data_IF_511684261085
#
_entry.id   IF_511684261085
#
_cell.length_a   1.000
_cell.length_b   1.000
_cell.length_c   1.000
_cell.angle_alpha   90.00
_cell.angle_beta   90.00
_cell.angle_gamma   90.00
#
_symmetry.space_group_name_H-M   'P 1'
#
loop_
_entity.id
_entity.type
_entity.pdbx_description
1 polymer ?
#
# COMPACT_ATOMS: atom_id res chain seq x y z
N UNK A 1 -29.33 16.08 13.85
CA UNK A 1 -28.16 15.17 13.86
C UNK A 1 -26.83 15.38 14.25
N UNK A 2 -26.41 16.71 13.22
CA UNK A 2 -25.13 17.00 12.78
C UNK A 2 -24.14 17.43 13.46
N UNK A 3 -24.67 18.01 15.14
CA UNK A 3 -23.74 18.53 15.59
C UNK A 3 -22.87 17.94 16.37
N UNK A 4 -22.68 16.70 16.89
CA UNK A 4 -22.07 15.91 17.64
C UNK A 4 -20.61 15.44 16.92
N UNK A 5 -20.34 15.47 15.61
CA UNK A 5 -19.32 15.24 15.26
C UNK A 5 -18.00 16.21 15.03
N UNK A 6 -18.53 17.35 14.97
CA UNK A 6 -17.23 18.58 14.65
C UNK A 6 -16.75 18.97 15.66
N UNK A 7 -16.53 18.35 16.82
CA UNK A 7 -15.70 18.51 18.12
C UNK A 7 -14.91 17.18 18.78
N UNK A 8 -14.81 15.78 17.64
CA UNK A 8 -14.41 15.07 17.66
C UNK A 8 -13.18 14.91 16.81
N UNK A 9 -12.05 14.66 17.14
CA UNK A 9 -11.06 14.87 16.77
C UNK A 9 -9.56 13.38 16.46
N UNK A 10 -9.59 13.33 15.47
CA UNK A 10 -8.56 12.18 15.39
C UNK A 10 -6.99 12.03 15.45
N UNK A 11 -6.06 10.80 16.00
CA UNK A 11 -5.05 11.24 16.84
C UNK A 11 -3.52 12.12 15.68
N UNK A 12 -2.84 12.29 16.35
CA UNK A 12 -2.03 13.23 15.49
C UNK A 12 -1.33 13.14 14.22
N UNK A 13 -1.33 13.30 13.18
CA UNK A 13 -0.57 12.97 11.70
C UNK A 13 -0.26 13.90 11.11
N UNK A 14 0.71 13.85 10.40
CA UNK A 14 0.90 14.55 9.38
C UNK A 14 0.29 14.93 8.12
N UNK A 15 -0.09 16.18 8.00
CA UNK A 15 -1.09 16.93 6.82
C UNK A 15 -0.35 16.33 4.96
N UNK A 16 -1.20 15.89 4.39
CA UNK A 16 -0.42 15.87 3.36
C UNK A 16 -0.44 17.22 2.34
N UNK A 17 -1.22 18.27 2.97
CA UNK A 17 -1.13 19.78 2.05
C UNK A 17 -0.30 21.04 2.66
N UNK A 18 -0.30 20.79 4.29
CA UNK A 18 0.37 21.71 4.52
C UNK A 18 1.80 21.27 5.18
N UNK A 19 1.86 19.86 5.90
CA UNK A 19 2.81 19.47 6.04
C UNK A 19 3.18 19.14 7.45
N UNK A 20 2.00 19.83 8.26
CA UNK A 20 2.32 19.96 9.67
C UNK A 20 1.54 18.98 10.24
N UNK A 21 2.46 18.74 11.71
CA UNK A 21 1.53 17.45 12.65
C UNK A 21 -0.23 18.08 13.53
N UNK A 22 -1.15 17.52 12.71
CA UNK A 22 -2.16 17.89 13.43
C UNK A 22 -3.07 16.95 14.03
N UNK A 23 -3.98 17.62 14.96
CA UNK A 23 -4.80 16.65 14.94
C UNK A 23 -6.31 16.94 14.57
N UNK A 24 -6.76 16.07 13.29
CA UNK A 24 -7.56 16.18 12.33
C UNK A 24 -9.27 16.44 13.13
N UNK A 25 -9.75 17.40 12.26
CA UNK A 25 -11.22 17.58 13.05
C UNK A 25 -12.18 16.45 11.75
N UNK A 26 -12.93 15.51 13.19
CA UNK A 26 -14.10 14.82 12.04
C UNK A 26 -15.30 15.76 11.59
N UNK A 27 -15.29 15.77 10.28
CA UNK A 27 -16.72 16.17 9.71
C UNK A 27 -18.04 15.06 9.42
N UNK A 28 -17.35 14.12 8.99
CA UNK A 28 -18.37 13.02 8.61
C UNK A 28 -17.02 11.51 8.79
N UNK A 29 -17.93 11.07 9.81
CA UNK A 29 -17.43 9.20 10.11
C UNK A 29 -18.55 8.40 9.31
N UNK A 30 -17.63 7.49 8.89
CA UNK A 30 -18.03 6.81 7.91
C UNK A 30 -17.34 5.32 8.21
N UNK A 31 -18.34 4.21 7.89
CA UNK A 31 -18.08 2.34 8.47
C UNK A 31 -17.72 2.07 7.39
N UNK A 32 -18.12 2.44 6.03
CA UNK A 32 -17.51 1.72 4.69
C UNK A 32 -16.44 2.75 4.03
N UNK A 33 -16.33 3.88 4.56
CA UNK A 33 -15.34 4.60 3.87
C UNK A 33 -14.28 5.17 4.56
N UNK A 34 -13.40 6.02 4.41
CA UNK A 34 -12.29 6.63 5.15
C UNK A 34 -12.97 7.85 5.76
N UNK A 35 -13.20 8.20 6.87
CA UNK A 35 -13.55 9.66 7.83
C UNK A 35 -12.84 10.98 7.35
N UNK A 36 -14.02 11.16 7.01
CA UNK A 36 -13.66 12.62 6.34
C UNK A 36 -13.26 13.70 7.59
N UNK A 37 -11.98 14.69 7.42
CA UNK A 37 -11.70 15.39 8.36
C UNK A 37 -10.80 16.35 7.48
N UNK A 38 -11.16 17.59 8.59
CA UNK A 38 -10.37 18.85 8.22
C UNK A 38 -9.13 18.75 8.97
N UNK A 39 -8.23 19.80 8.20
CA UNK A 39 -7.13 19.88 8.69
C UNK A 39 -7.19 21.40 9.13
N UNK A 40 -7.01 21.61 10.98
CA UNK A 40 -7.37 22.49 12.03
C UNK A 40 -6.49 23.90 10.93
N UNK A 41 -5.30 23.55 10.35
CA UNK A 41 -3.92 24.29 10.18
C UNK A 41 -4.08 25.45 8.77
N UNK A 42 -4.85 24.17 7.68
CA UNK A 42 -4.62 24.64 6.48
C UNK A 42 -6.17 24.47 5.80
N UNK A 43 -7.39 24.09 7.28
CA UNK A 43 -8.68 23.95 6.65
C UNK A 43 -9.21 22.68 5.60
N UNK A 44 -8.52 22.35 4.45
CA UNK A 44 -8.30 21.07 3.68
C UNK A 44 -9.13 20.06 4.20
N UNK A 45 -9.61 19.57 3.65
CA UNK A 45 -9.91 18.34 3.29
C UNK A 45 -9.33 17.07 3.55
N UNK A 46 -9.21 16.39 4.10
CA UNK A 46 -8.11 14.92 4.47
C UNK A 46 -8.45 13.93 5.16
N UNK A 47 -8.03 12.80 5.05
CA UNK A 47 -8.98 11.34 4.95
C UNK A 47 -7.39 10.69 6.19
N UNK A 48 -8.37 9.44 6.99
CA UNK A 48 -7.17 9.07 7.61
C UNK A 48 -6.96 7.22 6.76
N UNK A 49 -5.48 7.34 7.54
CA UNK A 49 -4.71 6.63 6.75
C UNK A 49 -5.26 4.71 7.32
N UNK A 50 -5.40 3.50 6.47
CA UNK A 50 -5.86 2.52 6.93
C UNK A 50 -4.67 1.85 7.31
N UNK A 51 -3.85 2.32 7.01
CA UNK A 51 -2.36 1.07 7.22
C UNK A 51 -2.43 1.09 8.91
N UNK A 52 -2.68 -0.14 9.25
CA UNK A 52 -3.05 -0.55 11.15
C UNK A 52 -1.22 0.24 11.60
N UNK A 53 -1.59 0.71 12.55
CA UNK A 53 -0.10 1.73 13.29
C UNK A 53 -0.20 3.19 12.69
N UNK A 54 -0.77 3.59 11.63
CA UNK A 54 -0.26 4.77 10.76
C UNK A 54 -1.34 5.94 11.01
N UNK A 55 -0.84 7.02 11.70
CA UNK A 55 -1.59 8.38 11.89
C UNK A 55 -1.86 9.03 11.38
N UNK A 56 -1.04 8.95 10.18
CA UNK A 56 -1.14 10.35 8.92
C UNK A 56 -2.22 10.25 8.14
N UNK A 57 -2.48 11.19 7.32
CA UNK A 57 -3.02 11.76 6.73
C UNK A 57 -3.20 11.79 4.99
N UNK A 58 -3.87 11.03 4.40
CA UNK A 58 -3.80 11.15 2.82
C UNK A 58 -4.72 12.57 2.43
N UNK A 59 -5.09 12.70 1.00
CA UNK A 59 -5.65 13.03 0.32
C UNK A 59 -6.73 12.45 -0.43
N UNK A 60 -7.95 13.38 -1.43
CA UNK A 60 -8.85 12.64 -1.76
C UNK A 60 -7.80 12.21 -3.34
N UNK A 61 -8.39 10.94 -3.57
CA UNK A 61 -7.94 10.45 -4.60
C UNK A 61 -9.27 10.65 -5.92
N UNK A 62 -8.80 11.01 -7.15
CA UNK A 62 -10.06 10.71 -8.37
C UNK A 62 -10.66 9.31 -8.16
N UNK A 63 -9.98 8.49 -8.13
CA UNK A 63 -11.01 6.77 -8.14
C UNK A 63 -10.35 6.41 -6.43
N UNK A 64 -11.05 6.67 -5.66
CA UNK A 64 -11.55 5.86 -3.86
C UNK A 64 -10.23 4.99 -3.90
N UNK A 65 -9.10 5.17 -4.32
CA UNK A 65 -7.87 4.07 -3.61
C UNK A 65 -7.08 4.30 -2.89
N UNK A 66 -6.41 6.01 -2.94
CA UNK A 66 -5.49 6.29 -1.93
C UNK A 66 -5.70 5.86 -0.68
N UNK A 67 -5.98 4.65 0.03
CA UNK A 67 -5.99 4.14 0.97
C UNK A 67 -4.91 4.45 1.94
N UNK A 68 -3.49 4.92 1.43
CA UNK A 68 -2.22 4.87 2.11
C UNK A 68 -2.04 6.44 2.05
N UNK A 69 -1.49 6.83 2.96
CA UNK A 69 -0.60 7.75 3.16
C UNK A 69 0.34 7.73 2.11
N UNK A 70 1.12 9.05 1.63
CA UNK A 70 2.13 8.68 0.81
C UNK A 70 3.45 7.86 1.58
N UNK A 71 3.72 7.95 2.71
CA UNK A 71 4.53 7.15 3.52
C UNK A 71 5.00 5.60 3.35
N UNK A 72 3.05 5.39 4.17
CA UNK A 72 2.97 3.63 3.80
C UNK A 72 2.53 3.39 2.55
N UNK A 73 2.49 4.16 1.45
CA UNK A 73 2.59 3.91 -0.25
C UNK A 73 3.86 3.01 -1.06
N UNK A 74 4.94 4.34 -0.06
CA UNK A 74 6.26 3.72 -0.31
C UNK A 74 6.57 2.56 0.51
N UNK A 75 6.26 2.43 1.54
CA UNK A 75 7.33 1.37 2.42
C UNK A 75 6.57 0.37 2.13
N UNK A 76 4.85 -0.08 1.17
CA UNK A 76 5.19 -1.56 0.38
C UNK A 76 5.70 -1.11 -1.02
N UNK A 77 6.10 -0.19 -1.38
CA UNK A 77 6.58 -0.48 -2.83
C UNK A 77 8.22 -0.77 -2.36
N UNK A 78 8.59 -0.37 -1.47
CA UNK A 78 9.86 -0.88 -0.84
C UNK A 78 9.97 -2.35 -0.35
N UNK A 79 9.13 -2.61 0.32
CA UNK A 79 9.42 -4.40 1.16
C UNK A 79 8.83 -5.20 -0.26
N UNK A 80 8.38 -5.01 -1.44
CA UNK A 80 8.30 -5.84 -2.35
C UNK A 80 9.41 -6.33 -3.53
N UNK A 81 10.56 -5.30 -3.25
CA UNK A 81 11.84 -5.15 -4.11
C UNK A 81 12.84 -5.52 -3.05
N UNK A 82 12.64 -6.42 -2.12
CA UNK A 82 13.31 -7.52 -1.07
C UNK A 82 13.01 -8.67 -1.27
N UNK A 83 11.90 -9.07 -1.86
CA UNK A 83 11.69 -10.85 -1.99
C UNK A 83 12.11 -10.72 -2.83
N UNK A 84 12.30 -10.09 -4.33
CA UNK A 84 12.25 -10.51 -5.35
C UNK A 84 14.03 -10.63 -5.33
N UNK A 85 14.77 -9.85 -4.45
CA UNK A 85 15.96 -9.97 -4.50
C UNK A 85 16.64 -11.46 -3.68
N UNK A 86 16.12 -11.97 -2.89
CA UNK A 86 16.00 -13.14 -2.20
C UNK A 86 15.74 -14.47 -3.23
N UNK A 87 14.75 -14.73 -3.90
CA UNK A 87 14.32 -15.62 -4.71
C UNK A 87 15.11 -16.52 -5.95
N UNK A 88 15.69 -15.73 -6.18
CA UNK A 88 16.90 -16.15 -7.25
C UNK A 88 18.22 -16.78 -7.07
N UNK A 89 17.41 -17.09 -6.06
CA UNK A 89 18.88 -18.58 -5.89
C UNK A 89 17.81 -19.37 -5.25
N UNK A 90 17.04 -20.60 -5.84
CA UNK A 90 16.72 -21.63 -6.20
C UNK A 90 17.37 -22.27 -7.75
N UNK A 91 18.43 -22.58 -7.38
CA UNK A 91 19.05 -23.32 -9.05
C UNK A 91 18.65 -24.85 -8.39
N UNK A 92 17.45 -25.17 -9.17
CA UNK A 92 16.57 -26.39 -9.78
C UNK A 92 17.15 -27.79 -8.92
N UNK A 93 16.31 -27.99 -8.54
CA UNK A 93 16.12 -29.51 -7.67
C UNK A 93 14.95 -29.71 -8.06
N UNK A 94 14.70 -31.13 -9.04
CA UNK A 94 13.63 -32.01 -9.33
C UNK A 94 12.08 -31.13 -10.20
N UNK A 95 12.19 -30.89 -11.05
CA UNK A 95 10.67 -30.90 -11.76
C UNK A 95 10.52 -32.26 -11.84
N UNK A 96 9.76 -33.21 -11.82
CA UNK A 96 9.60 -34.63 -12.07
C UNK A 96 9.12 -34.60 -14.22
N UNK A 97 9.86 -35.68 -14.02
CA UNK A 97 9.78 -36.44 -15.43
C UNK A 97 7.93 -36.74 -15.72
N UNK A 98 7.95 -35.11 -16.87
CA UNK A 98 6.50 -35.85 -17.66
C UNK A 98 6.86 -35.63 -19.29
N UNK A 99 6.60 -36.79 -19.98
CA UNK A 99 7.33 -37.00 -21.25
C UNK A 99 6.90 -36.00 -22.67
N UNK A 100 7.61 -35.92 -23.52
CA UNK A 100 7.25 -36.43 -25.00
C UNK A 100 8.43 -36.30 -26.08
N UNK A 101 9.05 -37.04 -26.54
CA UNK A 101 9.32 -37.70 -27.70
C UNK A 101 9.61 -36.24 -28.94
N UNK A 102 11.45 -36.28 -29.33
CA UNK A 102 11.84 -36.29 -30.49
C UNK A 102 12.93 -37.05 -30.92
N UNK A 103 13.19 -38.08 -31.88
CA UNK A 103 14.26 -38.77 -31.58
C UNK A 103 15.65 -38.14 -32.52
N UNK A 104 17.24 -38.06 -31.86
CA UNK A 104 18.17 -37.47 -32.94
C UNK A 104 18.62 -38.73 -32.52
N UNK A 105 18.82 -39.69 -33.65
CA UNK A 105 19.82 -40.79 -33.64
C UNK A 105 21.10 -40.06 -34.50
N UNK A 106 22.00 -40.14 -33.64
CA UNK A 106 23.06 -39.74 -34.68
C UNK A 106 24.63 -39.85 -34.09
N UNK A 107 25.32 -40.84 -33.72
CA UNK A 107 26.53 -41.31 -34.43
C UNK A 107 27.95 -40.71 -33.23
N UNK A 108 28.42 -41.35 -32.98
CA UNK A 108 29.96 -41.17 -32.18
C UNK A 108 30.88 -43.18 -31.73
N UNK A 109 31.14 -42.80 -33.35
CA UNK A 109 31.98 -44.20 -33.58
C UNK A 109 33.25 -43.89 -34.61
N UNK A 110 34.12 -42.20 -34.62
CA UNK A 110 35.04 -42.30 -35.47
C UNK A 110 36.28 -42.50 -34.96
N UNK A 111 36.74 -43.95 -34.81
CA UNK A 111 38.21 -44.32 -35.33
C UNK A 111 39.50 -43.17 -34.61
#
# INVERSE_FOLDING_TARGET
MELKNKTKRKASGKCPYCEKSVSAIVIEENTLRRDKCQCPSCYKIIYVCRWPGCYNYTVVGDFYDDELCPRCSEDISRSTTGILKGALKIVSTAVVSLAIAKGINKDKNKK
#
